data_IF_909343308331
#
_entry.id   IF_909343308331
#
_cell.length_a   1.000
_cell.length_b   1.000
_cell.length_c   1.000
_cell.angle_alpha   90.00
_cell.angle_beta   90.00
_cell.angle_gamma   90.00
#
_symmetry.space_group_name_H-M   'P 1'
#
loop_
_entity.id
_entity.type
_entity.pdbx_description
1 polymer ?
#
# COMPACT_ATOMS: atom_id res chain seq x y z
N UNK A 1 -44.80 12.03 -12.76
CA UNK A 1 -44.17 11.62 -14.27
C UNK A 1 -43.00 12.70 -14.35
N UNK A 2 -41.74 12.05 -13.95
CA UNK A 2 -40.71 12.70 -14.21
C UNK A 2 -40.24 12.60 -15.78
N UNK A 3 -39.94 13.46 -16.31
CA UNK A 3 -39.19 13.52 -17.76
C UNK A 3 -37.81 13.45 -17.41
N UNK A 4 -37.30 11.65 -17.85
CA UNK A 4 -36.15 12.04 -18.52
C UNK A 4 -35.05 12.64 -18.62
N UNK A 5 -34.31 13.46 -18.30
CA UNK A 5 -33.41 14.32 -19.20
C UNK A 5 -32.69 13.81 -20.10
N UNK A 6 -32.95 13.86 -21.73
CA UNK A 6 -32.19 13.57 -22.34
C UNK A 6 -30.74 13.82 -22.37
N UNK A 7 -29.63 13.33 -22.55
CA UNK A 7 -28.49 13.20 -22.75
C UNK A 7 -28.14 13.81 -24.53
N UNK A 8 -27.82 15.28 -24.09
CA UNK A 8 -27.69 15.25 -26.19
C UNK A 8 -26.40 14.98 -26.34
N UNK A 9 -26.03 13.81 -27.23
CA UNK A 9 -25.14 13.23 -28.49
C UNK A 9 -24.27 15.02 -29.00
N UNK A 10 -23.20 15.11 -28.22
CA UNK A 10 -22.31 15.92 -29.12
C UNK A 10 -21.55 15.13 -29.83
N UNK A 11 -21.56 14.91 -31.40
CA UNK A 11 -20.89 14.82 -32.43
C UNK A 11 -20.71 13.25 -32.18
N UNK A 12 -22.11 12.20 -32.13
CA UNK A 12 -22.35 10.84 -32.53
C UNK A 12 -21.46 10.35 -31.14
N UNK A 13 -20.76 10.50 -30.42
CA UNK A 13 -20.37 10.10 -29.26
C UNK A 13 -21.24 10.16 -28.06
N UNK A 14 -22.23 9.14 -27.08
CA UNK A 14 -22.52 9.58 -26.10
C UNK A 14 -21.36 9.73 -24.59
N UNK A 15 -21.60 10.84 -24.64
CA UNK A 15 -20.49 10.74 -23.28
C UNK A 15 -20.36 10.12 -22.30
N UNK A 16 -19.33 9.42 -21.94
CA UNK A 16 -19.07 8.27 -20.60
C UNK A 16 -19.58 8.95 -19.64
N UNK A 17 -20.10 8.30 -18.49
CA UNK A 17 -20.39 9.29 -17.56
C UNK A 17 -19.37 8.63 -16.77
N UNK A 18 -18.69 9.88 -16.02
CA UNK A 18 -17.62 9.79 -15.30
C UNK A 18 -17.31 8.90 -14.27
N UNK A 19 -18.19 7.98 -13.94
CA UNK A 19 -18.25 6.88 -12.69
C UNK A 19 -17.64 5.56 -13.66
N UNK A 20 -17.97 5.18 -14.98
CA UNK A 20 -17.35 4.60 -16.02
C UNK A 20 -16.10 4.93 -16.17
N UNK A 21 -16.16 6.06 -16.25
CA UNK A 21 -14.37 6.50 -16.97
C UNK A 21 -13.67 5.46 -15.82
N UNK A 22 -14.01 6.24 -14.37
CA UNK A 22 -13.30 6.17 -13.23
C UNK A 22 -12.72 4.53 -13.17
N UNK A 23 -14.21 3.87 -13.63
CA UNK A 23 -14.50 2.09 -13.35
C UNK A 23 -12.73 1.82 -14.39
N UNK A 24 -12.67 2.54 -15.57
CA UNK A 24 -11.84 2.08 -16.83
C UNK A 24 -10.67 2.43 -16.17
N UNK A 25 -10.35 3.40 -15.73
CA UNK A 25 -9.06 3.91 -15.09
C UNK A 25 -8.41 3.10 -14.13
N UNK A 26 -9.58 2.42 -13.44
CA UNK A 26 -9.13 1.44 -11.91
C UNK A 26 -8.45 0.28 -12.50
N UNK A 27 -8.66 -0.22 -13.59
CA UNK A 27 -7.78 -1.35 -14.35
C UNK A 27 -6.53 -1.05 -15.28
N UNK A 28 -6.10 0.95 -14.11
CA UNK A 28 -4.84 0.82 -15.31
C UNK A 28 -4.03 1.50 -13.81
N UNK A 29 -3.07 1.43 -14.10
CA UNK A 29 -1.67 1.98 -13.36
C UNK A 29 -1.84 3.58 -13.15
N UNK A 30 -1.45 4.17 -11.94
CA UNK A 30 -1.65 5.72 -12.11
C UNK A 30 -0.67 6.89 -13.28
N UNK A 31 0.21 5.99 -14.00
CA UNK A 31 0.68 7.09 -15.40
C UNK A 31 -0.03 6.53 -16.85
N UNK A 32 -0.66 5.21 -16.42
CA UNK A 32 -1.35 5.19 -18.08
C UNK A 32 -2.90 5.65 -17.60
N UNK A 33 -3.24 5.38 -16.48
CA UNK A 33 -4.78 6.51 -16.26
C UNK A 33 -4.50 7.79 -16.25
N UNK A 34 -3.76 8.42 -16.11
CA UNK A 34 -3.21 9.81 -16.34
C UNK A 34 -2.85 10.18 -17.51
N UNK A 35 -2.36 9.40 -18.47
CA UNK A 35 -1.94 9.44 -20.09
C UNK A 35 -3.12 8.96 -20.65
N UNK A 36 -4.44 8.71 -20.05
CA UNK A 36 -6.03 8.78 -21.07
C UNK A 36 -6.75 10.19 -20.89
N UNK A 37 -6.21 10.97 -19.91
CA UNK A 37 -6.95 12.38 -20.06
C UNK A 37 -6.86 12.92 -20.89
N UNK A 38 -5.86 13.19 -21.75
CA UNK A 38 -5.71 13.30 -23.39
C UNK A 38 -6.94 13.64 -24.10
N UNK A 39 -7.35 12.18 -23.98
CA UNK A 39 -8.91 11.91 -24.52
C UNK A 39 -9.57 12.76 -24.53
N UNK A 40 -10.40 13.50 -23.44
CA UNK A 40 -11.36 15.11 -23.34
C UNK A 40 -11.36 15.31 -21.71
N UNK A 41 -11.88 16.19 -22.31
CA UNK A 41 -12.06 16.94 -20.50
C UNK A 41 -12.49 16.21 -19.19
N UNK A 42 -13.81 14.90 -19.96
CA UNK A 42 -14.52 14.08 -19.20
C UNK A 42 -13.59 12.88 -18.26
N UNK A 43 -12.39 12.66 -19.36
CA UNK A 43 -11.31 11.54 -19.17
C UNK A 43 -10.39 12.26 -17.76
N UNK A 44 -9.97 13.81 -18.25
CA UNK A 44 -9.24 14.47 -17.70
C UNK A 44 -9.92 14.47 -15.90
N UNK A 45 -11.47 15.30 -15.68
CA UNK A 45 -11.46 15.33 -14.98
C UNK A 45 -11.95 13.97 -14.14
N UNK A 46 -12.12 12.88 -14.67
CA UNK A 46 -12.18 11.23 -13.96
C UNK A 46 -10.46 11.02 -13.48
N UNK A 47 -9.81 11.21 -13.97
CA UNK A 47 -8.35 11.14 -13.40
C UNK A 47 -8.30 11.80 -12.34
N UNK A 48 -8.53 13.33 -12.45
CA UNK A 48 -8.45 14.27 -10.82
C UNK A 48 -9.23 13.60 -9.90
N UNK A 49 -10.45 12.96 -9.86
CA UNK A 49 -11.24 12.62 -8.97
C UNK A 49 -11.23 11.16 -8.70
N UNK A 50 -10.19 10.07 -9.23
CA UNK A 50 -10.27 9.24 -9.00
C UNK A 50 -10.24 8.38 -7.96
N UNK A 51 -10.75 7.28 -7.23
CA UNK A 51 -10.88 7.01 -5.82
C UNK A 51 -9.77 6.05 -5.94
N UNK A 52 -9.26 5.62 -6.80
CA UNK A 52 -7.68 4.89 -6.21
C UNK A 52 -6.39 5.33 -7.29
N UNK A 53 -6.09 6.12 -5.50
CA UNK A 53 -4.68 7.27 -5.76
C UNK A 53 -3.77 6.04 -6.03
N UNK A 54 -2.81 6.22 -6.76
CA UNK A 54 -1.51 5.61 -7.44
C UNK A 54 -0.08 6.66 -7.13
N UNK A 55 0.40 6.68 -6.15
CA UNK A 55 1.63 7.72 -6.24
C UNK A 55 2.96 6.60 -6.67
N UNK A 56 3.15 6.43 -7.63
CA UNK A 56 4.91 5.79 -7.67
C UNK A 56 6.18 6.93 -8.58
N UNK A 57 6.75 7.03 -7.45
CA UNK A 57 8.27 7.54 -7.84
C UNK A 57 8.79 7.44 -9.02
N UNK A 58 8.59 6.00 -9.39
CA UNK A 58 9.37 5.23 -10.68
C UNK A 58 8.88 6.01 -12.04
N UNK A 59 7.65 6.52 -12.08
CA UNK A 59 6.97 7.51 -13.11
C UNK A 59 7.56 8.87 -13.08
N UNK A 60 8.31 9.14 -12.37
CA UNK A 60 9.30 10.45 -12.12
C UNK A 60 10.98 10.72 -12.98
N UNK A 61 11.26 11.29 -13.58
CA UNK A 61 12.93 11.45 -13.09
C UNK A 61 13.47 11.35 -11.73
N UNK A 62 14.51 10.57 -11.89
CA UNK A 62 15.35 10.62 -10.71
C UNK A 62 16.17 11.47 -10.78
N UNK A 63 15.77 12.11 -9.31
CA UNK A 63 16.86 13.22 -9.37
C UNK A 63 17.89 12.90 -8.26
N UNK A 64 19.59 13.80 -8.42
CA UNK A 64 20.56 13.43 -7.80
C UNK A 64 20.12 14.36 -6.49
N UNK A 65 20.25 13.93 -5.35
CA UNK A 65 20.13 14.24 -3.55
C UNK A 65 20.86 15.61 -3.45
N UNK A 66 21.84 15.91 -4.34
CA UNK A 66 22.76 17.49 -4.95
C UNK A 66 21.54 18.14 -5.97
N UNK A 67 20.73 18.17 -6.35
CA UNK A 67 20.21 18.59 -7.45
C UNK A 67 19.18 19.52 -6.67
N UNK A 68 19.37 20.95 -7.85
CA UNK A 68 18.46 22.22 -7.59
C UNK A 68 17.46 22.14 -8.23
N UNK A 69 17.05 20.95 -8.98
CA UNK A 69 15.85 20.56 -9.58
C UNK A 69 14.66 20.33 -8.02
N UNK A 70 13.00 21.17 -8.16
CA UNK A 70 12.45 20.86 -7.06
C UNK A 70 12.24 19.24 -7.82
N UNK A 71 11.43 18.12 -6.35
CA UNK A 71 11.17 17.08 -6.91
C UNK A 71 9.92 17.49 -7.22
N UNK A 72 9.67 16.51 -8.39
CA UNK A 72 8.45 16.76 -9.08
C UNK A 72 7.41 15.49 -8.16
N UNK A 73 8.02 14.46 -8.27
CA UNK A 73 7.12 13.70 -7.54
C UNK A 73 6.64 14.15 -6.07
N UNK A 74 7.97 14.57 -5.46
CA UNK A 74 7.23 15.47 -4.12
C UNK A 74 6.00 16.23 -3.96
N UNK A 75 6.11 17.25 -5.09
CA UNK A 75 5.02 18.49 -5.74
C UNK A 75 3.72 17.74 -6.31
N UNK A 76 3.76 16.67 -6.71
CA UNK A 76 2.84 15.95 -7.41
C UNK A 76 2.14 15.13 -6.45
N UNK A 77 2.38 14.61 -5.35
CA UNK A 77 1.84 14.20 -4.38
C UNK A 77 1.36 14.62 -3.57
N UNK A 78 2.01 15.78 -3.36
CA UNK A 78 1.16 17.06 -2.09
C UNK A 78 0.44 17.49 -2.90
N UNK A 79 0.31 18.01 -4.15
CA UNK A 79 -0.92 18.70 -4.96
C UNK A 79 -2.32 17.98 -4.95
N UNK A 80 -1.75 16.16 -5.00
CA UNK A 80 -2.71 15.37 -5.47
C UNK A 80 -3.56 14.92 -3.71
N UNK A 81 -2.76 15.22 -2.59
CA UNK A 81 -3.49 14.71 -1.13
C UNK A 81 -4.42 16.25 -0.89
N UNK A 82 -3.59 17.20 -1.33
CA UNK A 82 -4.26 18.82 -1.37
C UNK A 82 -5.31 18.76 -2.25
N UNK A 83 -5.76 18.34 -3.21
CA UNK A 83 -6.73 18.10 -3.94
C UNK A 83 -7.74 17.48 -3.31
N UNK A 84 -7.34 16.33 -3.18
CA UNK A 84 -8.64 15.17 -2.29
C UNK A 84 -9.09 15.73 -1.11
N UNK A 85 -8.00 16.26 -0.51
CA UNK A 85 -8.44 17.25 1.05
C UNK A 85 -9.86 18.77 0.43
N UNK A 86 -9.38 19.32 -0.38
CA UNK A 86 -9.85 20.50 -1.16
C UNK A 86 -11.84 20.26 -1.68
N UNK A 87 -11.68 19.08 -2.41
CA UNK A 87 -12.61 18.64 -2.77
C UNK A 87 -13.09 17.80 -1.96
N UNK A 88 -13.16 17.36 -0.91
CA UNK A 88 -13.53 16.35 0.36
C UNK A 88 -13.95 14.86 -1.05
N UNK A 89 -12.72 14.36 -1.83
CA UNK A 89 -12.84 13.30 -2.79
C UNK A 89 -12.39 12.17 -1.41
N UNK A 90 -13.61 11.16 -2.05
CA UNK A 90 -13.18 9.50 -1.12
C UNK A 90 -11.94 8.87 -1.92
N UNK A 91 -10.69 8.72 -0.81
CA UNK A 91 -9.98 7.41 -1.56
C UNK A 91 -10.48 6.06 -1.51
N UNK A 92 -10.89 5.43 -1.99
CA UNK A 92 -10.72 3.63 -1.87
C UNK A 92 -9.24 2.72 -1.86
N UNK A 93 -8.79 3.31 -2.58
CA UNK A 93 -7.39 2.36 -2.70
C UNK A 93 -6.01 3.25 -2.60
N UNK A 94 -5.45 3.86 -1.80
CA UNK A 94 -3.76 4.35 -1.64
C UNK A 94 -2.72 3.67 -1.92
N UNK A 95 -2.25 3.75 -2.94
CA UNK A 95 -0.48 3.02 -3.32
C UNK A 95 -0.02 4.62 -3.53
N UNK A 96 1.20 3.50 -2.78
CA UNK A 96 2.34 4.40 -2.22
C UNK A 96 3.72 3.83 -3.02
N UNK A 97 4.30 3.75 -3.46
CA UNK A 97 5.90 3.48 -4.36
C UNK A 97 7.13 4.64 -3.95
N UNK A 98 7.93 4.87 -3.08
CA UNK A 98 8.63 5.78 -3.20
C UNK A 98 10.12 5.19 -2.61
N UNK A 99 11.67 5.71 -3.11
CA UNK A 99 12.32 5.81 -2.56
C UNK A 99 12.77 6.53 -0.74
N UNK A 100 13.09 5.19 -0.10
CA UNK A 100 12.60 5.33 1.57
C UNK A 100 14.25 6.42 2.05
N UNK A 101 15.10 6.43 0.99
CA UNK A 101 17.02 6.82 1.42
C UNK A 101 17.08 8.30 1.16
N UNK A 102 15.83 9.07 0.36
CA UNK A 102 16.17 10.62 0.32
C UNK A 102 15.59 10.89 1.50
N UNK A 103 16.38 12.39 2.03
CA UNK A 103 15.63 13.07 2.70
C UNK A 103 14.65 13.99 2.75
N UNK A 104 13.74 13.62 3.82
CA UNK A 104 12.35 13.74 3.97
C UNK A 104 11.80 12.65 3.26
N UNK A 105 11.86 11.68 2.82
CA UNK A 105 11.08 10.96 2.82
C UNK A 105 9.80 10.23 3.73
N UNK A 106 11.00 9.92 5.12
CA UNK A 106 10.18 9.23 6.54
C UNK A 106 8.69 10.28 6.65
N UNK A 107 8.99 11.64 6.33
CA UNK A 107 8.40 12.66 6.92
C UNK A 107 7.07 12.74 6.01
N UNK A 108 7.47 12.44 4.35
CA UNK A 108 6.20 12.47 3.29
C UNK A 108 5.69 11.77 3.27
N UNK A 109 6.04 10.17 3.94
CA UNK A 109 5.67 8.94 3.62
C UNK A 109 4.43 8.96 4.70
N UNK A 110 4.80 9.00 5.75
CA UNK A 110 3.96 9.37 7.05
C UNK A 110 2.93 10.78 6.96
N UNK A 111 2.97 11.49 6.23
CA UNK A 111 2.24 12.82 5.80
C UNK A 111 1.38 12.16 5.13
N UNK A 112 1.87 11.25 3.79
CA UNK A 112 0.68 10.92 2.68
C UNK A 112 -0.30 9.53 3.60
N UNK A 113 0.34 8.97 4.17
CA UNK A 113 -0.33 7.71 4.48
C UNK A 113 -1.33 8.24 5.61
N UNK A 114 -1.38 9.10 6.40
CA UNK A 114 -2.47 9.62 7.48
C UNK A 114 -3.13 10.62 6.79
N UNK A 115 -2.77 11.14 6.00
CA UNK A 115 -3.76 12.05 4.69
C UNK A 115 -4.66 10.95 4.15
N UNK A 116 -4.27 9.57 3.80
CA UNK A 116 -5.28 8.75 3.49
C UNK A 116 -6.22 8.19 4.54
N UNK A 117 -5.60 7.69 5.35
CA UNK A 117 -6.50 7.31 6.39
C UNK A 117 -7.47 8.20 7.00
N UNK A 118 -7.47 9.55 6.72
CA UNK A 118 -8.00 11.02 7.04
C UNK A 118 -9.21 11.06 5.75
N UNK A 119 -8.98 10.37 5.02
CA UNK A 119 -10.24 10.12 3.91
C UNK A 119 -11.20 8.78 3.62
N UNK A 120 -10.94 8.14 4.94
CA UNK A 120 -11.07 6.92 5.11
C UNK A 120 -11.02 5.81 3.96
N UNK A 121 -9.92 5.56 3.85
CA UNK A 121 -9.31 4.51 2.73
C UNK A 121 -10.17 3.21 3.49
N UNK A 122 -9.87 2.21 2.05
CA UNK A 122 -9.91 0.97 2.25
C UNK A 122 -9.03 -0.09 2.28
N UNK A 123 -8.34 0.63 1.32
CA UNK A 123 -7.45 0.06 1.05
C UNK A 123 -5.49 0.26 0.94
N UNK A 124 -4.79 -0.05 1.47
CA UNK A 124 -3.22 0.72 1.34
C UNK A 124 -2.38 -0.60 0.71
N UNK A 125 -1.58 -0.23 0.21
CA UNK A 125 -0.71 -0.94 -0.66
C UNK A 125 0.98 0.01 -0.63
N UNK A 126 1.84 -0.19 0.48
CA UNK A 126 2.60 0.83 0.77
C UNK A 126 4.39 -0.28 0.39
N UNK A 127 5.05 0.68 -0.71
CA UNK A 127 6.36 -0.41 -1.29
C UNK A 127 7.51 0.46 -1.45
N UNK A 128 8.24 0.51 0.07
CA UNK A 128 9.61 1.39 -0.01
C UNK A 128 10.99 0.83 -0.39
N UNK A 129 11.85 1.39 -1.42
CA UNK A 129 12.74 0.95 -2.21
C UNK A 129 13.67 1.44 -2.14
N UNK A 130 14.98 1.03 -1.40
CA UNK A 130 15.34 0.19 -0.92
C UNK A 130 14.37 -0.10 0.40
N UNK A 131 14.38 -1.69 1.10
CA UNK A 131 14.19 -1.55 2.28
C UNK A 131 14.24 -0.69 2.97
N UNK A 132 13.69 0.25 3.76
CA UNK A 132 14.37 0.73 4.94
C UNK A 132 13.93 0.70 6.40
N UNK A 133 14.66 -0.09 6.86
CA UNK A 133 14.19 -0.30 8.54
C UNK A 133 14.02 0.62 9.60
N UNK A 134 14.30 1.79 8.96
CA UNK A 134 14.31 3.32 9.79
C UNK A 134 12.47 3.54 9.89
N UNK A 135 12.07 3.79 8.42
CA UNK A 135 10.42 3.80 8.93
C UNK A 135 9.87 2.69 9.34
N UNK A 136 9.08 3.14 10.36
CA UNK A 136 8.34 2.66 10.95
C UNK A 136 6.44 3.05 10.48
N UNK A 137 5.99 2.29 10.32
CA UNK A 137 4.48 2.13 9.78
C UNK A 137 3.77 3.06 10.99
N UNK A 138 2.84 3.65 10.61
CA UNK A 138 2.21 4.95 11.86
C UNK A 138 1.22 3.82 12.44
N UNK A 139 1.16 4.05 13.92
CA UNK A 139 0.52 3.42 14.32
C UNK A 139 -1.34 3.26 14.39
N UNK A 140 -1.47 4.33 13.59
CA UNK A 140 -2.70 5.12 13.27
C UNK A 140 -3.42 3.98 12.20
N UNK A 141 -2.31 3.02 11.20
CA UNK A 141 -2.90 2.31 10.16
C UNK A 141 -3.18 0.72 10.96
N UNK A 142 -2.74 0.48 11.93
CA UNK A 142 -3.25 -1.19 12.48
C UNK A 142 -4.55 -1.03 13.61
N UNK A 143 -4.72 0.54 13.62
CA UNK A 143 -6.18 1.55 14.30
C UNK A 143 -7.29 1.08 13.72
N UNK A 144 -7.08 1.34 11.97
CA UNK A 144 -8.11 1.92 11.61
C UNK A 144 -9.00 0.94 11.08
N UNK A 145 -10.40 1.01 12.08
CA UNK A 145 -11.20 0.29 11.57
C UNK A 145 -12.05 -0.32 10.40
N UNK A 146 -11.89 0.81 9.43
CA UNK A 146 -12.43 0.66 7.90
C UNK A 146 -11.31 0.01 7.32
N UNK A 147 -10.26 -0.03 7.36
CA UNK A 147 -9.46 -0.56 6.38
C UNK A 147 -9.33 -2.47 6.33
N UNK A 148 -9.75 -2.70 5.26
CA UNK A 148 -10.34 -3.65 4.71
C UNK A 148 -8.97 -4.70 4.13
N UNK A 149 -8.22 -3.83 2.93
CA UNK A 149 -6.60 -4.15 2.90
C UNK A 149 -5.54 -3.54 3.14
N UNK A 150 -4.34 -4.38 3.74
CA UNK A 150 -3.22 -3.38 3.69
C UNK A 150 -1.82 -4.46 3.40
N UNK A 151 -1.08 -4.17 2.17
CA UNK A 151 -0.15 -4.38 1.53
C UNK A 151 0.87 -3.39 2.15
N UNK A 152 1.82 -3.73 2.93
CA UNK A 152 3.46 -3.33 2.95
C UNK A 152 4.50 -4.32 2.96
N UNK A 153 5.68 -3.29 2.37
CA UNK A 153 6.83 -3.70 1.92
C UNK A 153 8.16 -2.23 2.65
N UNK A 154 8.98 -3.22 2.90
CA UNK A 154 10.29 -2.49 3.27
C UNK A 154 10.04 -1.28 4.37
N UNK A 155 9.29 -1.98 5.22
CA UNK A 155 9.11 -1.25 6.18
C UNK A 155 9.61 -2.13 7.82
N UNK A 156 9.41 -1.21 9.16
CA UNK A 156 9.23 -1.45 10.51
C UNK A 156 7.77 -1.37 10.92
N UNK A 157 7.37 -2.51 11.44
CA UNK A 157 6.12 -2.60 12.09
C UNK A 157 5.87 -2.97 13.96
N UNK A 158 5.62 -1.64 14.70
CA UNK A 158 5.92 -1.66 15.93
C UNK A 158 4.32 -1.59 16.79
N UNK A 159 4.36 -2.21 17.76
CA UNK A 159 2.79 -2.12 18.53
C UNK A 159 2.18 -1.32 18.28
N UNK A 160 0.98 -0.37 18.33
CA UNK A 160 0.65 0.60 18.76
C UNK A 160 0.56 1.24 20.31
N UNK A 161 0.58 2.65 20.07
CA UNK A 161 1.16 2.62 21.52
C UNK A 161 -0.24 2.69 22.36
N UNK A 162 -1.33 2.57 22.16
CA UNK A 162 -2.47 2.28 22.80
C UNK A 162 -2.60 0.72 23.32
N UNK A 163 -1.55 -0.16 22.78
CA UNK A 163 -1.53 -1.52 22.87
C UNK A 163 -2.84 -2.40 22.17
N UNK A 164 -3.53 -1.95 21.05
CA UNK A 164 -4.79 -2.75 20.84
C UNK A 164 -4.70 -2.26 19.08
N UNK A 165 -4.31 -3.42 18.13
CA UNK A 165 -4.81 -3.24 16.96
C UNK A 165 -6.43 -3.10 17.01
N UNK A 166 -7.00 -2.48 15.88
CA UNK A 166 -8.43 -2.51 15.81
C UNK A 166 -8.85 -2.48 14.56
N UNK A 167 -7.94 -2.89 13.86
CA UNK A 167 -8.65 -3.06 12.19
C UNK A 167 -9.74 -4.35 11.87
N UNK A 168 -10.71 -3.71 12.38
CA UNK A 168 -11.53 -5.32 12.67
C UNK A 168 -12.50 -5.26 11.14
N UNK A 169 -12.17 -4.45 9.91
CA UNK A 169 -12.44 -4.33 8.97
C UNK A 169 -11.67 -5.55 7.89
N UNK A 170 -10.74 -5.75 8.63
CA UNK A 170 -9.78 -6.29 7.39
C UNK A 170 -9.57 -8.04 7.28
N UNK A 171 -9.62 -7.64 5.69
CA UNK A 171 -9.66 -8.84 5.10
C UNK A 171 -8.64 -9.19 4.61
N UNK A 172 -8.06 -8.68 4.26
CA UNK A 172 -6.36 -9.15 3.74
C UNK A 172 -5.10 -8.33 3.97
N UNK A 173 -4.14 -9.19 4.49
CA UNK A 173 -2.77 -8.41 5.07
C UNK A 173 -1.83 -9.14 4.19
N UNK A 174 -0.92 -8.56 3.24
CA UNK A 174 0.44 -8.84 2.77
C UNK A 174 1.21 -7.89 3.71
N UNK A 175 2.48 -8.96 4.29
CA UNK A 175 3.62 -8.27 4.87
C UNK A 175 4.84 -8.42 3.89
N UNK A 176 5.65 -8.07 3.26
CA UNK A 176 7.01 -8.32 2.54
C UNK A 176 8.19 -7.40 2.82
N UNK A 177 9.13 -8.12 3.33
CA UNK A 177 10.40 -8.13 3.52
C UNK A 177 10.34 -6.22 5.06
N UNK A 178 9.47 -6.90 5.51
CA UNK A 178 9.48 -5.75 6.74
C UNK A 178 9.81 -6.50 7.94
N UNK A 179 10.55 -6.17 9.15
CA UNK A 179 10.44 -6.11 10.71
C UNK A 179 9.34 -5.85 11.70
N UNK A 180 9.03 -6.94 11.92
CA UNK A 180 7.56 -7.32 12.68
C UNK A 180 8.04 -8.81 13.55
N UNK A 181 7.47 -8.37 14.94
CA UNK A 181 7.60 -9.62 15.89
C UNK A 181 6.06 -10.19 15.75
N UNK A 182 6.80 -11.17 16.39
CA UNK A 182 5.57 -12.66 16.14
C UNK A 182 4.50 -12.17 17.08
N UNK A 183 4.64 -11.75 18.14
CA UNK A 183 3.59 -11.42 19.18
C UNK A 183 2.76 -10.06 18.82
N UNK A 184 3.34 -9.14 17.52
CA UNK A 184 2.27 -8.89 16.96
C UNK A 184 1.53 -8.79 15.99
N UNK A 185 2.21 -9.84 14.82
CA UNK A 185 1.63 -10.84 14.25
C UNK A 185 -0.10 -11.65 14.95
N UNK A 186 0.42 -12.35 15.74
CA UNK A 186 -0.27 -12.89 16.95
C UNK A 186 -1.66 -11.44 16.66
N UNK A 187 -1.33 -10.79 17.77
CA UNK A 187 -2.07 -9.87 17.57
C UNK A 187 -3.29 -9.31 16.70
N UNK A 188 -2.72 -8.91 15.81
CA UNK A 188 -3.27 -8.55 14.50
C UNK A 188 -4.31 -9.74 13.84
N UNK A 189 -3.63 -10.95 14.14
CA UNK A 189 -4.60 -12.33 13.41
C UNK A 189 -5.70 -12.31 14.52
N UNK A 190 -5.61 -12.15 15.52
CA UNK A 190 -6.53 -12.64 17.10
C UNK A 190 -7.46 -11.21 17.20
N UNK A 191 -7.03 -10.26 16.45
CA UNK A 191 -7.93 -8.71 16.76
C UNK A 191 -9.01 -8.28 15.67
N UNK A 192 -8.44 -9.11 14.39
CA UNK A 192 -8.99 -8.99 12.98
C UNK A 192 -9.88 -10.00 12.34
N UNK A 193 -11.15 -10.33 12.81
CA UNK A 193 -11.95 -11.49 13.07
C UNK A 193 -11.79 -12.16 11.19
N UNK A 194 -12.21 -11.32 10.20
CA UNK A 194 -12.68 -11.03 8.88
C UNK A 194 -11.54 -11.42 8.13
N UNK A 195 -10.01 -11.92 8.83
CA UNK A 195 -8.30 -12.20 7.56
C UNK A 195 -9.19 -13.16 6.98
N UNK A 196 -9.14 -12.75 5.71
CA UNK A 196 -8.90 -14.23 4.54
C UNK A 196 -8.14 -14.29 3.88
N UNK A 197 -7.21 -13.67 4.07
CA UNK A 197 -5.70 -13.56 2.92
C UNK A 197 -5.02 -12.69 4.28
N UNK A 198 -3.58 -13.71 4.16
CA UNK A 198 -2.39 -13.55 4.90
C UNK A 198 -1.28 -13.77 4.19
N UNK A 199 -0.86 -13.17 3.82
CA UNK A 199 0.63 -13.26 3.05
C UNK A 199 1.84 -13.17 3.78
N UNK A 200 3.10 -13.57 4.54
CA UNK A 200 4.14 -13.65 4.92
C UNK A 200 5.56 -13.32 4.04
N UNK A 201 5.73 -12.77 3.64
CA UNK A 201 7.43 -12.83 3.11
C UNK A 201 8.79 -12.21 3.73
N UNK A 202 9.69 -13.02 3.72
CA UNK A 202 11.32 -12.18 4.30
C UNK A 202 10.52 -10.94 5.67
N UNK A 203 9.60 -11.66 6.69
CA UNK A 203 9.32 -10.50 7.83
C UNK A 203 10.84 -11.25 8.75
N UNK A 204 11.55 -10.44 9.21
CA UNK A 204 12.62 -10.58 10.09
C UNK A 204 11.51 -10.02 11.73
N UNK A 205 12.34 -10.82 12.77
CA UNK A 205 11.81 -10.78 14.03
C UNK A 205 10.83 -11.77 14.36
N UNK A 206 10.23 -12.62 13.48
CA UNK A 206 9.38 -13.88 13.18
C UNK A 206 10.29 -14.72 13.79
N UNK A 207 10.22 -15.53 15.01
CA UNK A 207 11.20 -16.56 15.11
C UNK A 207 9.97 -18.05 15.15
N UNK A 208 8.82 -17.70 15.54
CA UNK A 208 7.91 -18.83 16.07
C UNK A 208 6.49 -18.86 15.18
N UNK A 209 6.96 -19.21 14.08
CA UNK A 209 5.61 -19.25 13.00
C UNK A 209 4.87 -20.34 13.12
N UNK A 210 5.12 -21.34 14.05
CA UNK A 210 4.50 -22.44 14.55
C UNK A 210 3.31 -22.27 15.14
N UNK A 211 3.21 -21.27 15.60
CA UNK A 211 2.02 -20.97 16.25
C UNK A 211 0.59 -20.34 14.89
N UNK A 212 1.23 -20.17 13.76
CA UNK A 212 0.26 -19.69 12.63
C UNK A 212 -0.90 -20.67 12.24
N UNK A 213 -0.04 -22.00 12.20
CA UNK A 213 -0.77 -22.42 11.86
C UNK A 213 -2.22 -23.46 12.40
N UNK A 214 -2.37 -22.92 13.35
CA UNK A 214 -3.37 -22.83 14.51
C UNK A 214 -4.48 -21.76 14.34
N UNK A 215 -4.59 -21.25 13.56
CA UNK A 215 -5.62 -20.02 12.45
C UNK A 215 -6.64 -21.11 11.62
N UNK A 216 -7.33 -21.53 12.21
CA UNK A 216 -8.82 -22.09 11.32
C UNK A 216 -9.59 -21.07 10.57
N UNK A 217 -9.14 -19.89 10.41
CA UNK A 217 -9.87 -18.93 9.55
C UNK A 217 -8.70 -18.79 7.93
N UNK A 218 -7.76 -18.54 7.93
CA UNK A 218 -7.07 -18.07 6.76
C UNK A 218 -6.74 -19.39 5.90
N UNK A 219 -7.86 -18.87 4.85
CA UNK A 219 -7.67 -19.79 3.65
C UNK A 219 -6.64 -19.86 2.83
N UNK A 220 -5.73 -19.10 3.19
CA UNK A 220 -4.04 -18.87 1.92
C UNK A 220 -3.15 -18.00 2.84
N UNK A 221 -2.50 -19.14 3.27
CA UNK A 221 -1.09 -18.39 3.89
C UNK A 221 -0.05 -18.93 2.96
N UNK A 222 0.45 -17.91 2.93
CA UNK A 222 1.77 -18.05 2.12
C UNK A 222 3.23 -17.28 3.37
N UNK A 223 3.97 -18.19 3.74
CA UNK A 223 5.12 -18.12 4.49
C UNK A 223 6.36 -18.40 3.74
N UNK A 224 6.93 -17.27 3.37
CA UNK A 224 8.56 -17.10 2.59
C UNK A 224 9.63 -16.70 3.72
N UNK A 225 10.25 -17.15 4.30
CA UNK A 225 11.05 -16.99 5.05
C UNK A 225 12.16 -16.39 4.26
N UNK A 226 12.97 -15.45 4.93
CA UNK A 226 14.19 -15.39 4.45
C UNK A 226 15.53 -16.09 4.91
N UNK A 227 16.44 -16.31 4.78
CA UNK A 227 17.32 -17.27 4.91
C UNK A 227 17.90 -16.73 6.88
N UNK A 228 17.51 -16.86 7.68
CA UNK A 228 18.12 -16.42 8.95
C UNK A 228 19.72 -16.22 8.85
N UNK A 229 20.49 -14.76 8.19
CA UNK A 229 21.94 -14.57 8.34
C UNK A 229 22.12 -14.27 9.74
N UNK A 230 22.34 -15.65 10.75
CA UNK A 230 22.96 -15.57 11.63
C UNK A 230 24.52 -15.06 11.59
N UNK A 231 24.83 -13.90 11.61
CA UNK A 231 26.56 -13.43 11.83
C UNK A 231 27.17 -13.87 12.99
N UNK A 232 27.48 -15.32 12.63
CA UNK A 232 28.82 -15.68 13.71
C UNK A 232 29.86 -14.93 14.14
N UNK A 233 29.73 -13.78 15.01
CA UNK A 233 31.00 -12.89 14.95
C UNK A 233 32.20 -13.69 15.28
N UNK A 234 32.35 -14.91 14.79
CA UNK A 234 33.75 -15.26 15.31
C UNK A 234 34.60 -16.15 13.76
N UNK A 235 34.20 -16.01 12.67
CA UNK A 235 35.20 -16.69 11.65
C UNK A 235 34.56 -16.04 10.18
N UNK A 236 35.66 -15.12 10.27
CA UNK A 236 35.76 -14.67 8.38
C UNK A 236 35.82 -15.81 7.39
N UNK A 237 34.73 -16.50 7.05
CA UNK A 237 35.12 -17.79 5.40
C UNK A 237 34.12 -18.39 5.66
N UNK A 238 33.24 -18.62 4.38
CA UNK A 238 32.35 -19.51 3.93
C UNK A 238 30.83 -18.93 3.97
N UNK A 239 30.46 -18.68 3.07
CA UNK A 239 29.01 -18.41 2.52
C UNK A 239 28.66 -19.87 2.22
N UNK A 240 27.69 -20.87 3.07
CA UNK A 240 27.45 -22.01 2.36
C UNK A 240 25.74 -21.55 1.97
N UNK A 241 25.03 -21.46 0.60
CA UNK A 241 23.89 -21.32 0.42
C UNK A 241 23.16 -22.82 0.66
N UNK A 242 22.15 -22.63 1.14
CA UNK A 242 21.09 -23.76 1.59
C UNK A 242 20.17 -23.48 0.55
N UNK A 243 19.78 -24.50 -0.03
CA UNK A 243 18.55 -24.46 -1.05
C UNK A 243 17.61 -24.39 -0.45
N UNK A 244 16.23 -23.64 -1.52
CA UNK A 244 15.50 -23.14 -0.94
C UNK A 244 14.15 -24.43 -0.81
N UNK A 245 13.74 -24.50 0.21
CA UNK A 245 12.76 -25.35 0.28
C UNK A 245 11.34 -25.15 -0.21
N UNK A 246 10.69 -24.89 -1.15
CA UNK A 246 9.63 -24.48 -1.23
C UNK A 246 8.82 -26.13 -1.07
N UNK A 247 8.29 -26.11 0.00
CA UNK A 247 6.73 -26.41 0.14
C UNK A 247 5.59 -25.86 -0.31
N UNK A 248 5.29 -26.40 -1.89
CA UNK A 248 3.93 -26.24 -2.35
C UNK A 248 2.98 -27.41 -1.36
N UNK A 249 1.75 -26.75 -0.80
CA UNK A 249 0.64 -27.59 -0.79
C UNK A 249 -0.57 -27.16 -0.88
N UNK A 250 -1.37 -27.74 -2.19
CA UNK A 250 -2.57 -27.23 -2.64
C UNK A 250 -3.43 -28.08 -1.90
N UNK A 251 -4.50 -27.87 -0.75
CA UNK A 251 -6.02 -28.16 -0.98
C UNK A 251 -6.45 -27.28 0.20
#
# INVERSE_FOLDING_TARGET
>A
MERGKRIQAINGEIPLPEAIIQHIQSFLDGKQAAQTSVLSKSWYNAWLTRPNVDLDERNFPTIDAKSLIPDEFLIFAKKTMERYRNFNLKIESFRLWMRSTRPGSIALANELILGALKMDVNGIDLELDPPNMSFVLPDQVLEFQSLIRLSVSGCKIDPPVGGKVNCLGLKSLTLSTVRIGDDLVWDIISSCPLIENLVLSICEGMIEVRKLNFVRKVTKMLTLRSPSIEFDKRNAGSVIAAPIKVSEFIN
#
